data_IF_529438467697
#
_entry.id   IF_529438467697
#
_cell.length_a   1.000
_cell.length_b   1.000
_cell.length_c   1.000
_cell.angle_alpha   90.00
_cell.angle_beta   90.00
_cell.angle_gamma   90.00
#
_symmetry.space_group_name_H-M   'P 1'
#
loop_
_entity.id
_entity.type
_entity.pdbx_description
1 polymer ?
#
# COMPACT_ATOMS: atom_id res chain seq x y z
N UNK A 1 3.06 5.81 -14.24
CA UNK A 1 3.86 5.31 -13.77
C UNK A 1 4.20 3.85 -12.59
N UNK A 2 2.73 3.86 -12.47
CA UNK A 2 2.49 2.24 -11.51
C UNK A 2 3.37 0.71 -12.65
N UNK A 3 3.30 1.24 -13.68
CA UNK A 3 3.73 -0.09 -14.60
C UNK A 3 5.19 -0.43 -14.43
N UNK A 4 6.05 1.06 -14.69
CA UNK A 4 7.39 1.30 -14.43
C UNK A 4 7.66 0.75 -13.04
N UNK A 5 7.17 0.83 -12.03
CA UNK A 5 7.61 0.84 -10.57
C UNK A 5 7.87 -0.90 -10.38
N UNK A 6 6.69 -1.40 -10.92
CA UNK A 6 6.29 -2.99 -10.85
C UNK A 6 7.37 -3.35 -11.67
N UNK A 7 7.62 -2.89 -13.04
CA UNK A 7 8.77 -3.51 -13.85
C UNK A 7 10.21 -3.42 -12.87
N UNK A 8 10.10 -2.23 -12.82
CA UNK A 8 11.60 -1.66 -11.62
C UNK A 8 12.11 -2.96 -10.92
N UNK A 9 10.42 -3.22 -9.94
CA UNK A 9 10.66 -3.85 -8.87
C UNK A 9 11.28 -5.41 -9.60
N UNK A 10 10.38 -5.92 -10.45
CA UNK A 10 10.42 -7.28 -11.05
C UNK A 10 11.71 -7.24 -11.55
N UNK A 11 12.06 -6.21 -12.32
CA UNK A 11 13.69 -6.34 -12.85
C UNK A 11 14.74 -6.11 -11.67
N UNK A 12 14.41 -5.77 -10.89
CA UNK A 12 15.42 -5.60 -9.81
C UNK A 12 15.55 -6.74 -9.17
N UNK A 13 14.43 -7.80 -8.76
CA UNK A 13 14.45 -8.82 -8.11
C UNK A 13 15.15 -9.88 -9.51
N UNK A 14 15.31 -10.10 -10.73
CA UNK A 14 15.42 -10.94 -11.48
C UNK A 14 16.98 -10.78 -11.99
N UNK A 15 17.39 -9.89 -11.78
CA UNK A 15 18.53 -9.82 -13.02
C UNK A 15 19.99 -9.34 -11.92
N UNK A 16 20.79 -10.50 -12.84
CA UNK A 16 22.33 -10.26 -12.93
C UNK A 16 22.47 -9.59 -14.32
N UNK A 17 21.15 -9.09 -15.04
CA UNK A 17 21.52 -9.08 -16.51
C UNK A 17 21.18 -7.86 -17.08
N UNK A 18 19.97 -7.34 -16.54
CA UNK A 18 19.37 -6.52 -17.38
C UNK A 18 19.65 -5.18 -17.19
N UNK A 19 20.19 -4.83 -16.25
CA UNK A 19 20.81 -3.34 -15.63
C UNK A 19 21.12 -2.51 -16.38
N UNK A 20 21.72 -3.18 -17.65
CA UNK A 20 22.38 -2.18 -19.12
C UNK A 20 21.20 -1.24 -20.40
N UNK A 21 19.66 -1.91 -19.92
CA UNK A 21 18.84 -1.48 -21.08
C UNK A 21 17.55 -1.19 -20.33
N UNK A 22 17.76 -1.13 -18.40
CA UNK A 22 17.19 -0.01 -17.58
C UNK A 22 17.29 1.02 -17.17
N UNK A 23 18.94 0.84 -17.37
CA UNK A 23 19.83 2.43 -17.20
C UNK A 23 19.99 3.58 -18.19
N UNK A 24 19.86 2.43 -19.32
CA UNK A 24 19.57 3.75 -20.76
C UNK A 24 18.35 4.27 -21.18
N UNK A 25 17.32 3.46 -19.82
CA UNK A 25 15.89 4.34 -20.54
C UNK A 25 15.54 5.13 -18.91
N UNK A 26 16.17 4.90 -18.12
CA UNK A 26 15.82 4.91 -16.51
C UNK A 26 17.16 6.45 -16.01
N UNK A 27 18.57 5.61 -16.41
CA UNK A 27 19.55 5.98 -15.95
C UNK A 27 19.53 7.65 -15.99
N UNK A 28 20.73 8.26 -14.59
CA UNK A 28 20.57 9.33 -14.63
C UNK A 28 19.37 10.40 -14.63
N UNK A 29 18.40 9.93 -14.83
CA UNK A 29 16.86 10.80 -14.60
C UNK A 29 16.84 10.63 -12.96
N UNK A 30 16.92 12.06 -12.59
CA UNK A 30 16.60 12.06 -11.44
C UNK A 30 15.35 12.34 -11.06
N UNK A 31 13.99 11.90 -11.90
CA UNK A 31 13.00 11.66 -11.00
C UNK A 31 12.44 10.20 -10.52
N UNK A 32 13.14 9.55 -10.69
CA UNK A 32 13.10 8.37 -9.62
C UNK A 32 13.83 7.68 -9.04
N UNK A 33 14.94 8.75 -8.39
CA UNK A 33 15.80 8.22 -7.69
C UNK A 33 15.14 7.75 -6.39
N UNK A 34 14.43 8.41 -5.77
CA UNK A 34 13.73 8.07 -4.54
C UNK A 34 13.02 6.73 -4.45
N UNK A 35 12.27 6.08 -5.43
CA UNK A 35 12.02 4.94 -5.77
C UNK A 35 12.58 3.88 -5.51
N UNK A 36 14.07 4.31 -6.50
CA UNK A 36 15.23 3.17 -6.25
C UNK A 36 15.70 3.33 -4.99
N UNK A 37 15.84 4.06 -3.90
CA UNK A 37 16.38 3.99 -2.85
C UNK A 37 15.69 2.88 -2.23
N UNK A 38 14.02 3.33 -2.22
CA UNK A 38 13.19 2.91 -1.58
C UNK A 38 12.98 1.12 -1.94
N UNK A 39 13.19 0.81 -3.32
CA UNK A 39 13.15 -0.37 -3.72
C UNK A 39 14.58 -1.38 -3.10
N UNK A 40 16.05 -0.75 -3.37
CA UNK A 40 17.05 -1.16 -2.40
C UNK A 40 17.12 -1.11 -0.92
N UNK A 41 16.26 -0.25 -0.53
CA UNK A 41 15.46 -0.35 1.09
C UNK A 41 14.91 -1.53 1.37
N UNK A 42 13.87 -2.24 0.66
CA UNK A 42 12.88 -3.62 0.15
C UNK A 42 14.36 -4.58 0.24
N UNK A 43 14.43 -4.77 -0.60
CA UNK A 43 15.43 -5.68 -1.62
C UNK A 43 17.03 -6.20 -0.35
N UNK A 44 16.79 -5.47 0.17
CA UNK A 44 17.86 -5.44 1.02
C UNK A 44 17.77 -6.75 2.20
N UNK A 45 16.74 -7.67 2.63
CA UNK A 45 16.58 -8.67 3.57
C UNK A 45 16.92 -10.01 2.62
N UNK A 46 17.13 -9.89 0.85
CA UNK A 46 17.74 -11.12 -0.21
C UNK A 46 18.85 -10.63 -0.80
N UNK A 47 19.94 -11.20 -0.18
CA UNK A 47 21.19 -11.11 -1.14
C UNK A 47 20.86 -12.01 -2.33
N UNK A 48 21.32 -11.37 -3.21
CA UNK A 48 21.53 -12.32 -4.74
C UNK A 48 21.19 -13.65 -4.77
N UNK A 49 20.55 -14.51 -5.10
CA UNK A 49 20.12 -15.81 -4.87
C UNK A 49 20.03 -16.65 -3.89
N UNK A 50 19.75 -15.51 -2.83
CA UNK A 50 18.98 -16.12 -1.14
C UNK A 50 17.15 -16.29 -1.75
N UNK A 51 16.26 -15.58 -2.81
CA UNK A 51 14.94 -16.08 -2.89
C UNK A 51 14.88 -17.45 -3.99
N UNK A 52 14.64 -19.08 -2.98
CA UNK A 52 14.83 -19.89 -3.65
C UNK A 52 13.42 -20.68 -3.92
N UNK A 53 12.94 -21.57 -5.14
CA UNK A 53 12.01 -21.95 -5.64
C UNK A 53 11.43 -22.96 -4.40
N UNK A 54 11.65 -23.18 -3.18
CA UNK A 54 11.26 -23.90 -2.25
C UNK A 54 10.24 -22.50 -1.54
N UNK A 55 10.74 -21.45 -1.14
CA UNK A 55 10.08 -20.22 -0.65
C UNK A 55 8.82 -19.65 -1.86
N UNK A 56 9.10 -19.79 -3.12
CA UNK A 56 8.33 -19.65 -3.80
C UNK A 56 7.34 -20.29 -3.94
N UNK A 57 7.32 -21.54 -3.68
CA UNK A 57 6.33 -22.69 -3.99
C UNK A 57 5.69 -23.03 -2.63
N UNK A 58 6.63 -22.55 -1.54
CA UNK A 58 5.61 -22.60 -0.14
C UNK A 58 4.40 -20.71 -0.19
N UNK A 59 4.85 -20.12 -0.92
CA UNK A 59 4.06 -18.45 -0.95
C UNK A 59 2.85 -19.13 -1.93
N UNK A 60 3.29 -19.78 -2.93
CA UNK A 60 2.31 -20.09 -4.53
C UNK A 60 1.15 -20.94 -3.49
N UNK A 61 1.59 -22.06 -2.84
CA UNK A 61 0.87 -23.16 -2.33
C UNK A 61 -0.21 -23.65 -1.66
N UNK A 62 -0.44 -21.58 -1.20
CA UNK A 62 -1.64 -21.51 -0.16
C UNK A 62 -1.96 -22.67 1.06
N UNK A 63 -1.18 -23.29 1.37
CA UNK A 63 -1.16 -23.74 2.49
C UNK A 63 -1.61 -23.50 4.37
N UNK A 64 -1.63 -22.06 4.28
CA UNK A 64 -1.38 -21.80 5.81
C UNK A 64 -2.69 -21.27 5.81
N UNK A 65 -3.79 -21.49 6.56
CA UNK A 65 -4.72 -21.02 6.91
C UNK A 65 -4.51 -20.00 8.00
N UNK A 66 -3.28 -19.78 8.35
CA UNK A 66 -2.80 -19.05 9.63
C UNK A 66 -2.64 -17.76 8.69
N UNK A 67 -2.35 -17.54 7.81
CA UNK A 67 -2.26 -16.42 7.40
C UNK A 67 -3.18 -15.50 6.64
N UNK A 68 -4.09 -16.27 5.99
CA UNK A 68 -5.47 -15.68 5.39
C UNK A 68 -5.23 -14.45 4.74
N UNK A 69 -3.93 -14.58 3.44
CA UNK A 69 -3.38 -13.44 2.77
C UNK A 69 -3.92 -13.88 1.28
N UNK A 70 -4.56 -12.85 0.91
CA UNK A 70 -5.48 -13.20 -0.20
C UNK A 70 -4.19 -12.69 -1.47
N UNK A 71 -3.65 -13.76 -2.15
CA UNK A 71 -2.69 -13.12 -2.42
C UNK A 71 -2.45 -14.07 -4.28
N UNK A 72 -1.94 -13.17 -5.25
CA UNK A 72 -1.69 -13.94 -6.43
C UNK A 72 -0.23 -13.98 -7.23
N UNK A 73 -0.14 -14.98 -7.40
CA UNK A 73 1.34 -15.45 -8.12
C UNK A 73 1.49 -15.69 -9.52
N UNK A 74 2.80 -14.41 -10.12
CA UNK A 74 2.74 -14.91 -11.63
C UNK A 74 4.25 -15.53 -11.59
N UNK A 75 4.30 -15.84 -13.12
CA UNK A 75 5.39 -16.34 -13.55
C UNK A 75 5.37 -15.59 -14.86
N UNK A 76 6.58 -14.53 -15.16
CA UNK A 76 7.00 -14.08 -16.56
C UNK A 76 8.01 -15.37 -17.16
N UNK A 77 7.88 -16.26 -18.11
CA UNK A 77 8.42 -16.63 -18.79
C UNK A 77 8.43 -16.42 -20.31
N UNK A 78 9.54 -16.15 -20.88
CA UNK A 78 10.25 -15.79 -22.40
C UNK A 78 8.88 -15.27 -23.28
N UNK A 79 8.80 -13.59 -21.97
CA UNK A 79 8.03 -12.82 -22.52
C UNK A 79 6.59 -12.61 -22.72
N UNK A 80 6.04 -13.93 -21.90
CA UNK A 80 4.65 -14.71 -21.10
C UNK A 80 4.37 -14.26 -20.02
N UNK A 81 3.05 -13.71 -19.72
CA UNK A 81 2.47 -13.90 -18.21
C UNK A 81 1.95 -15.15 -18.16
N UNK A 82 2.30 -15.66 -16.86
CA UNK A 82 1.13 -17.03 -16.32
C UNK A 82 0.54 -16.54 -14.91
N UNK A 83 -0.46 -17.03 -14.49
CA UNK A 83 -1.06 -16.72 -13.19
C UNK A 83 -0.74 -18.34 -12.49
N UNK A 84 -0.30 -18.38 -11.36
CA UNK A 84 0.43 -19.84 -11.06
C UNK A 84 -0.27 -19.76 -9.47
N UNK A 85 -0.88 -21.03 -8.85
CA UNK A 85 -1.32 -21.46 -8.26
C UNK A 85 -2.94 -22.13 -8.16
N UNK A 86 -3.60 -22.18 -6.94
CA UNK A 86 -5.10 -22.72 -7.33
C UNK A 86 -5.81 -21.17 -7.38
N UNK A 87 -6.23 -21.42 -8.32
CA UNK A 87 -7.68 -20.77 -9.18
C UNK A 87 -9.46 -20.54 -8.48
N UNK A 88 -9.19 -21.19 -7.61
CA UNK A 88 -10.89 -21.32 -6.99
C UNK A 88 -10.72 -20.23 -5.78
N UNK A 89 -9.79 -19.96 -5.33
CA UNK A 89 -10.26 -18.64 -4.28
C UNK A 89 -10.25 -17.27 -4.95
N UNK A 90 -9.46 -16.84 -5.73
CA UNK A 90 -10.42 -15.43 -6.60
C UNK A 90 -11.05 -15.51 -7.02
N UNK A 91 -12.17 -16.90 -7.13
CA UNK A 91 -13.85 -16.86 -7.82
C UNK A 91 -14.54 -16.04 -6.44
N UNK A 92 -13.95 -16.79 -5.32
CA UNK A 92 -14.49 -16.66 -4.00
C UNK A 92 -14.47 -15.46 -3.24
N UNK A 93 -13.39 -14.63 -3.71
CA UNK A 93 -12.45 -13.34 -3.36
C UNK A 93 -13.52 -12.38 -2.98
N UNK A 94 -14.98 -11.97 -3.10
CA UNK A 94 -15.28 -11.05 -2.65
C UNK A 94 -14.58 -9.70 -3.30
N UNK A 95 -14.71 -8.78 -2.36
CA UNK A 95 -14.18 -7.44 -2.94
C UNK A 95 -12.86 -7.10 -3.20
N UNK A 96 -12.07 -8.53 -2.80
CA UNK A 96 -10.94 -8.45 -3.68
C UNK A 96 -10.76 -8.65 -4.80
N UNK A 97 -11.79 -9.45 -5.70
CA UNK A 97 -11.89 -9.83 -7.24
C UNK A 97 -11.27 -8.91 -8.27
N UNK A 98 -11.47 -7.50 -7.56
CA UNK A 98 -11.66 -6.38 -8.46
C UNK A 98 -10.29 -6.15 -8.03
N UNK A 99 -9.43 -6.03 -7.00
CA UNK A 99 -7.79 -5.83 -6.76
C UNK A 99 -6.75 -6.81 -7.91
N UNK A 100 -7.55 -7.82 -8.02
CA UNK A 100 -6.30 -9.19 -8.36
C UNK A 100 -6.90 -9.17 -9.76
N UNK A 101 -8.03 -8.75 -10.05
CA UNK A 101 -8.25 -8.57 -11.70
C UNK A 101 -7.37 -7.14 -12.26
N UNK A 102 -7.47 -6.33 -11.43
CA UNK A 102 -6.13 -4.64 -11.83
C UNK A 102 -5.20 -5.56 -11.84
N UNK A 103 -4.33 -6.01 -10.45
CA UNK A 103 -2.83 -6.92 -10.36
C UNK A 103 -2.66 -7.27 -12.32
N UNK A 104 -3.33 -8.37 -12.10
CA UNK A 104 -3.76 -9.41 -14.12
C UNK A 104 -3.53 -8.24 -14.93
N UNK A 105 -4.29 -7.35 -14.76
CA UNK A 105 -4.36 -5.95 -16.17
C UNK A 105 -3.03 -5.04 -16.09
N UNK A 106 -2.26 -4.69 -14.92
CA UNK A 106 -0.83 -4.48 -14.65
C UNK A 106 0.23 -5.19 -15.47
N UNK A 107 0.29 -6.46 -14.82
CA UNK A 107 1.39 -7.47 -15.67
C UNK A 107 0.46 -7.68 -16.99
N UNK A 108 -0.39 -7.78 -17.35
CA UNK A 108 -0.32 -8.22 -18.60
C UNK A 108 -0.08 -6.60 -19.66
N UNK A 109 -0.60 -5.70 -19.13
CA UNK A 109 -0.11 -4.59 -19.79
C UNK A 109 1.99 -4.32 -19.53
N UNK A 110 2.45 -5.03 -18.56
CA UNK A 110 4.12 -5.10 -18.77
C UNK A 110 4.43 -5.91 -19.77
N UNK A 111 3.86 -7.27 -20.26
CA UNK A 111 4.40 -7.88 -20.63
C UNK A 111 4.51 -7.55 -22.28
N UNK A 112 2.86 -7.12 -22.84
CA UNK A 112 2.66 -6.61 -24.10
C UNK A 112 3.53 -5.54 -24.01
N UNK A 113 4.07 -4.47 -23.36
CA UNK A 113 4.97 -3.51 -23.90
C UNK A 113 6.51 -3.83 -23.55
N UNK A 114 6.69 -4.82 -22.92
CA UNK A 114 8.00 -5.27 -23.10
C UNK A 114 8.52 -6.94 -23.44
N UNK A 115 7.86 -7.58 -23.41
CA UNK A 115 7.36 -9.35 -24.26
C UNK A 115 8.94 -9.67 -23.24
N UNK A 116 9.70 -9.73 -24.70
CA UNK A 116 11.26 -10.36 -23.51
C UNK A 116 11.89 -10.37 -23.42
N UNK A 117 11.87 -8.01 -23.11
CA UNK A 117 12.99 -8.01 -22.45
C UNK A 117 12.51 -7.84 -20.75
N UNK A 118 11.37 -8.38 -20.51
CA UNK A 118 11.33 -8.84 -19.56
C UNK A 118 11.84 -10.34 -18.83
N UNK A 119 12.74 -9.89 -17.93
CA UNK A 119 13.54 -11.25 -17.42
C UNK A 119 12.68 -12.26 -16.90
N UNK A 120 12.75 -13.89 -17.25
CA UNK A 120 11.95 -14.95 -16.06
C UNK A 120 12.03 -14.54 -14.79
N UNK A 121 11.13 -14.36 -14.42
CA UNK A 121 10.25 -14.11 -12.94
C UNK A 121 9.37 -14.87 -12.18
N UNK A 122 9.23 -15.27 -11.29
CA UNK A 122 7.88 -15.77 -10.49
C UNK A 122 8.15 -14.55 -9.16
N UNK A 123 6.95 -14.36 -8.98
CA UNK A 123 6.59 -13.55 -7.74
C UNK A 123 5.03 -13.43 -7.21
N UNK A 124 5.02 -12.98 -5.89
CA UNK A 124 3.29 -13.43 -5.41
C UNK A 124 2.99 -11.46 -5.24
N UNK A 125 1.67 -11.37 -5.49
CA UNK A 125 1.58 -9.90 -4.62
C UNK A 125 0.05 -10.30 -4.02
N UNK A 126 -0.09 -9.64 -2.93
CA UNK A 126 -1.04 -9.85 -1.65
C UNK A 126 -2.13 -8.75 -1.53
N UNK A 127 -3.29 -8.57 -1.52
CA UNK A 127 -4.02 -7.67 -1.74
C UNK A 127 -4.77 -7.66 -0.40
N UNK A 128 -4.26 -7.60 0.79
CA UNK A 128 -5.17 -7.59 1.64
C UNK A 128 -4.18 -6.22 2.52
N UNK A 129 -5.05 -5.19 2.99
CA UNK A 129 -4.91 -4.12 3.52
C UNK A 129 -2.93 -4.53 4.77
N UNK A 130 -3.34 -5.34 5.47
CA UNK A 130 -2.29 -5.78 6.30
C UNK A 130 -0.90 -5.77 5.49
N UNK A 131 0.12 -5.27 6.30
CA UNK A 131 1.63 -6.38 5.50
C UNK A 131 1.41 -7.58 6.37
N UNK A 132 2.55 -8.36 6.18
CA UNK A 132 2.35 -9.71 6.51
C UNK A 132 3.77 -10.33 6.77
N UNK A 133 5.06 -10.18 5.94
CA UNK A 133 6.13 -10.82 6.61
C UNK A 133 6.49 -10.15 7.59
N UNK A 134 6.58 -10.40 9.01
CA UNK A 134 7.40 -9.90 10.05
C UNK A 134 8.30 -9.97 10.34
N UNK A 135 9.95 -8.99 10.34
CA UNK A 135 11.06 -9.71 10.98
C UNK A 135 11.17 -9.66 11.69
N UNK A 136 10.37 -10.10 12.95
CA UNK A 136 10.51 -10.37 14.21
C UNK A 136 9.61 -11.73 14.55
N UNK A 137 9.70 -12.69 13.64
CA UNK A 137 8.81 -14.24 13.17
C UNK A 137 10.34 -14.54 11.99
N UNK A 138 11.36 -13.87 11.85
CA UNK A 138 12.08 -14.40 10.99
C UNK A 138 12.77 -15.62 11.58
N UNK A 139 13.08 -16.25 12.89
CA UNK A 139 13.14 -17.26 13.22
C UNK A 139 11.67 -17.62 13.77
N UNK A 140 11.75 -18.73 13.08
CA UNK A 140 9.97 -19.80 12.85
C UNK A 140 10.06 -19.47 14.83
N UNK A 141 8.63 -18.94 14.61
CA UNK A 141 8.13 -19.95 15.10
C UNK A 141 8.39 -21.53 15.46
N UNK A 142 8.73 -21.98 16.52
CA UNK A 142 8.96 -23.40 16.51
C UNK A 142 7.40 -24.01 16.16
N UNK A 143 7.74 -24.75 15.21
CA UNK A 143 6.05 -25.26 14.60
C UNK A 143 4.98 -24.47 13.38
N UNK A 144 5.91 -23.35 12.85
CA UNK A 144 4.96 -23.35 11.55
C UNK A 144 5.19 -24.44 10.52
N UNK A 145 4.75 -25.24 10.42
CA UNK A 145 5.05 -26.54 9.78
C UNK A 145 5.37 -26.54 8.08
N UNK A 146 6.69 -26.55 7.62
CA UNK A 146 6.74 -26.47 6.10
C UNK A 146 7.22 -25.00 5.52
N UNK A 147 7.32 -24.32 6.52
CA UNK A 147 8.00 -22.91 6.37
C UNK A 147 9.15 -23.00 5.77
N UNK A 148 9.84 -22.64 4.74
CA UNK A 148 11.38 -22.77 4.61
C UNK A 148 12.54 -21.92 5.14
N UNK A 149 13.87 -22.61 5.47
CA UNK A 149 14.73 -21.93 6.08
C UNK A 149 15.15 -20.81 5.30
N UNK A 150 15.68 -19.64 5.27
CA UNK A 150 16.18 -18.64 4.88
C UNK A 150 15.60 -17.41 5.14
N UNK A 151 16.09 -16.43 4.31
CA UNK A 151 15.62 -14.85 4.49
C UNK A 151 14.05 -14.93 4.53
N UNK A 152 13.06 -13.74 4.81
CA UNK A 152 11.79 -13.49 4.81
C UNK A 152 10.92 -13.90 3.55
N UNK A 153 10.20 -14.32 3.50
CA UNK A 153 9.82 -14.87 2.51
C UNK A 153 8.97 -13.59 1.32
N UNK A 154 9.22 -13.36 0.52
CA UNK A 154 9.28 -12.23 -0.69
C UNK A 154 7.82 -12.20 -0.90
N UNK A 155 7.22 -11.37 -0.80
CA UNK A 155 5.19 -10.78 -0.88
C UNK A 155 5.60 -9.56 -1.09
N UNK A 156 4.86 -9.17 -2.43
CA UNK A 156 4.71 -7.77 -2.79
C UNK A 156 3.43 -7.09 -2.30
N UNK A 157 3.65 -6.22 -2.10
CA UNK A 157 2.67 -5.15 -1.15
C UNK A 157 2.29 -4.05 -1.15
N UNK A 158 1.06 -3.06 -1.15
CA UNK A 158 1.53 -1.92 -1.47
C UNK A 158 1.48 -0.79 -0.11
N UNK A 159 1.89 -1.65 1.00
CA UNK A 159 1.94 -0.62 2.45
C UNK A 159 2.81 -1.64 3.28
N UNK A 160 3.69 -1.49 4.23
CA UNK A 160 4.55 -1.65 5.04
C UNK A 160 4.45 -0.66 6.54
N UNK A 161 5.57 -1.28 7.41
CA UNK A 161 6.18 -0.29 8.09
C UNK A 161 7.26 -1.05 8.31
N UNK A 162 8.39 -0.01 8.76
CA UNK A 162 9.75 -1.28 9.16
C UNK A 162 10.09 -2.26 9.50
N UNK A 163 8.86 -3.14 10.69
CA UNK A 163 9.12 -4.06 10.72
C UNK A 163 8.62 -5.13 10.20
N UNK A 164 8.76 -4.82 9.01
CA UNK A 164 7.97 -5.98 8.13
C UNK A 164 9.11 -6.09 6.62
N UNK A 165 9.30 -6.94 6.34
CA UNK A 165 9.89 -7.05 4.90
C UNK A 165 9.40 -6.90 3.57
N UNK A 166 7.94 -7.19 3.59
CA UNK A 166 7.23 -6.72 2.35
C UNK A 166 7.47 -5.68 1.51
N UNK A 167 7.82 -6.69 0.47
CA UNK A 167 8.08 -5.71 -0.60
C UNK A 167 7.14 -4.66 -1.33
N UNK A 168 7.40 -3.31 -1.22
CA UNK A 168 6.44 -1.97 -1.54
C UNK A 168 6.11 -2.33 -3.22
N UNK A 169 5.17 -1.96 -3.71
CA UNK A 169 4.84 -1.93 -4.78
C UNK A 169 3.75 -1.01 -4.76
N UNK A 170 3.58 0.03 -6.20
CA UNK A 170 2.67 0.79 -5.97
C UNK A 170 1.06 0.56 -6.01
N UNK A 171 0.35 1.54 -5.31
CA UNK A 171 -0.78 0.55 -4.69
C UNK A 171 -1.87 0.53 -5.91
N UNK A 172 -2.79 -0.56 -6.24
CA UNK A 172 -3.64 -0.76 -7.44
C UNK A 172 -4.35 -0.27 -7.16
N UNK A 173 -5.25 0.44 -6.92
CA UNK A 173 -5.98 1.87 -6.70
C UNK A 173 -5.56 2.89 -7.97
N UNK A 174 -4.30 2.87 -7.96
CA UNK A 174 -3.57 4.10 -9.03
C UNK A 174 -4.06 3.38 -10.58
N UNK A 175 -4.22 2.05 -10.73
CA UNK A 175 -4.94 1.58 -12.21
C UNK A 175 -6.54 1.47 -11.70
N UNK A 176 -6.96 0.92 -10.50
CA UNK A 176 -8.45 1.24 -10.88
C UNK A 176 -9.15 2.14 -10.61
N UNK A 177 -8.52 3.30 -10.28
CA UNK A 177 -9.00 4.86 -10.29
C UNK A 177 -8.77 5.39 -11.47
N UNK A 178 -7.97 5.20 -12.57
CA UNK A 178 -7.18 5.43 -13.43
C UNK A 178 -6.73 7.21 -13.11
N UNK A 179 -5.89 6.73 -12.11
CA UNK A 179 -5.33 8.33 -11.34
C UNK A 179 -5.07 9.35 -12.35
N UNK A 180 -3.94 8.71 -13.10
CA UNK A 180 -3.65 10.07 -14.38
C UNK A 180 -4.49 10.91 -14.42
N UNK A 181 -5.78 9.94 -15.26
CA UNK A 181 -6.90 10.66 -16.08
C UNK A 181 -7.76 11.63 -14.90
N UNK A 182 -8.51 10.53 -13.72
CA UNK A 182 -9.96 11.12 -13.19
C UNK A 182 -8.93 12.21 -11.53
N UNK A 183 -7.86 11.99 -11.62
CA UNK A 183 -7.07 12.70 -10.31
C UNK A 183 -6.58 14.02 -10.84
N UNK A 184 -4.91 13.42 -11.47
CA UNK A 184 -4.00 14.14 -11.77
C UNK A 184 -4.93 14.94 -13.41
N UNK A 185 -5.24 14.45 -14.12
CA UNK A 185 -6.26 15.44 -15.41
C UNK A 185 -6.78 15.88 -14.85
N UNK A 186 -7.30 16.27 -13.40
CA UNK A 186 -8.79 17.74 -13.67
C UNK A 186 -8.10 18.64 -12.89
N UNK A 187 -6.47 18.26 -12.12
CA UNK A 187 -6.13 19.35 -11.38
C UNK A 187 -6.29 20.67 -11.12
N UNK A 188 -6.24 20.94 -12.64
CA UNK A 188 -6.36 22.52 -13.40
C UNK A 188 -7.69 23.16 -13.15
N UNK A 189 -8.78 22.73 -13.55
CA UNK A 189 -10.19 22.11 -13.58
C UNK A 189 -10.41 22.46 -11.84
N UNK A 190 -10.12 21.63 -11.11
CA UNK A 190 -10.25 21.36 -9.96
C UNK A 190 -9.79 23.06 -8.82
N UNK A 191 -8.33 23.11 -9.29
CA UNK A 191 -8.23 24.57 -8.84
C UNK A 191 -8.13 25.74 -9.31
N UNK A 192 -8.66 26.02 -10.49
CA UNK A 192 -9.58 26.93 -11.42
C UNK A 192 -11.11 27.28 -10.30
N UNK A 193 -11.70 25.60 -9.83
CA UNK A 193 -13.05 26.08 -9.77
C UNK A 193 -12.82 26.47 -7.93
N UNK A 194 -11.80 26.11 -7.49
CA UNK A 194 -11.35 26.32 -5.83
C UNK A 194 -9.92 26.80 -5.77
N UNK A 195 -9.53 28.18 -6.42
CA UNK A 195 -8.40 28.81 -5.99
C UNK A 195 -7.98 29.29 -4.62
N UNK A 196 -6.83 28.88 -4.32
CA UNK A 196 -6.54 28.85 -3.02
C UNK A 196 -6.89 30.18 -1.89
N UNK A 197 -6.96 31.52 -2.43
CA UNK A 197 -7.62 32.15 -1.86
C UNK A 197 -9.16 32.48 -1.58
N UNK A 198 -9.86 31.60 -2.24
CA UNK A 198 -11.18 31.34 -1.99
C UNK A 198 -11.50 30.37 -1.01
N UNK A 199 -10.81 29.16 -1.26
CA UNK A 199 -10.74 27.79 -0.32
C UNK A 199 -11.42 28.53 1.28
N UNK A 200 -12.08 27.45 2.06
CA UNK A 200 -12.87 27.87 3.60
C UNK A 200 -11.26 27.74 4.54
N UNK A 201 -11.83 28.05 5.28
CA UNK A 201 -10.43 28.14 6.57
C UNK A 201 -10.73 26.73 7.59
N UNK A 202 -11.16 26.00 6.74
CA UNK A 202 -12.03 24.84 7.88
C UNK A 202 -10.76 23.74 7.45
N UNK A 203 -10.36 22.88 8.56
CA UNK A 203 -9.72 21.63 8.84
C UNK A 203 -10.99 20.64 7.99
N UNK A 204 -11.03 20.03 7.01
CA UNK A 204 -11.78 18.77 6.22
C UNK A 204 -11.24 17.81 6.10
N UNK A 205 -12.18 16.66 6.74
CA UNK A 205 -11.79 15.23 6.15
C UNK A 205 -12.78 14.24 6.08
N UNK A 206 -12.73 13.38 5.35
CA UNK A 206 -14.16 12.26 5.28
C UNK A 206 -13.69 10.97 5.79
N UNK A 207 -13.96 10.30 6.62
CA UNK A 207 -13.06 8.68 7.00
C UNK A 207 -14.64 7.52 7.60
N UNK A 208 -13.83 6.58 6.71
CA UNK A 208 -14.86 5.11 7.54
C UNK A 208 -14.01 4.71 9.02
N UNK A 209 -15.08 4.68 9.81
CA UNK A 209 -14.28 4.48 11.07
C UNK A 209 -13.64 3.05 11.11
N UNK A 210 -12.31 3.08 10.10
CA UNK A 210 -11.93 1.34 10.09
C UNK A 210 -10.91 1.62 10.99
N UNK A 211 -10.85 0.36 11.74
CA UNK A 211 -9.84 0.41 13.25
C UNK A 211 -8.31 -0.13 12.36
N UNK A 212 -7.59 0.73 13.00
CA UNK A 212 -5.95 0.06 12.73
C UNK A 212 -5.80 -0.86 13.57
N UNK A 213 -5.00 -1.78 12.42
CA UNK A 213 -3.99 -2.53 13.00
C UNK A 213 -2.71 -2.45 13.38
N UNK A 214 -2.55 -2.97 15.14
CA UNK A 214 -1.14 -2.53 15.47
C UNK A 214 -0.66 -4.19 16.17
N UNK A 215 0.51 -4.35 16.09
CA UNK A 215 0.55 -5.43 16.91
C UNK A 215 1.43 -5.05 18.16
N UNK A 216 1.64 -5.75 19.23
CA UNK A 216 2.39 -5.82 20.53
C UNK A 216 3.91 -5.41 19.82
N UNK A 217 4.30 -4.81 20.70
CA UNK A 217 6.14 -4.38 20.22
C UNK A 217 6.39 -3.73 19.25
N UNK A 218 5.42 -3.44 18.10
CA UNK A 218 5.52 -2.39 17.38
C UNK A 218 4.96 -1.07 17.52
N UNK A 219 5.94 0.03 17.80
CA UNK A 219 5.72 1.58 18.79
C UNK A 219 5.82 1.96 17.53
N UNK A 220 5.85 1.73 16.16
CA UNK A 220 5.67 2.90 15.32
C UNK A 220 3.94 3.18 14.88
N UNK A 221 3.49 2.16 14.67
CA UNK A 221 1.81 2.34 14.76
C UNK A 221 0.96 2.01 15.82
N UNK A 222 1.83 1.88 16.99
CA UNK A 222 1.37 2.09 18.22
C UNK A 222 0.26 3.91 18.18
N UNK A 223 -1.04 3.51 18.78
CA UNK A 223 -1.66 5.22 18.75
C UNK A 223 -2.07 5.41 19.80
N UNK A 224 -2.17 6.60 21.04
CA UNK A 224 -2.81 7.08 22.02
C UNK A 224 -3.72 8.04 21.31
N UNK A 225 -4.93 8.36 22.00
CA UNK A 225 -5.84 9.64 21.69
C UNK A 225 -5.25 10.37 22.03
N UNK A 226 -6.27 11.67 21.95
CA UNK A 226 -6.26 12.82 22.65
C UNK A 226 -5.90 12.65 24.07
N UNK A 227 -4.90 13.76 25.03
CA UNK A 227 -4.44 13.15 26.08
C UNK A 227 -4.14 11.94 27.16
N UNK A 228 -3.57 10.92 26.00
CA UNK A 228 -2.99 9.81 26.10
C UNK A 228 -4.07 8.55 26.30
N UNK A 229 -5.63 9.30 25.94
CA UNK A 229 -6.30 8.13 26.04
C UNK A 229 -6.04 7.25 25.51
N UNK A 230 -6.30 5.48 26.07
CA UNK A 230 -5.97 4.33 25.46
C UNK A 230 -7.51 4.08 24.35
N UNK A 231 -6.54 4.36 22.95
CA UNK A 231 -8.23 4.15 22.15
C UNK A 231 -7.77 2.62 21.37
N UNK A 232 -6.79 1.44 21.64
CA UNK A 232 -6.24 0.26 21.47
C UNK A 232 -7.46 -0.43 22.50
N UNK A 233 -7.72 -1.94 21.83
CA UNK A 233 -8.26 -2.79 22.10
C UNK A 233 -7.68 -4.40 21.43
N UNK A 234 -7.59 -5.03 22.78
CA UNK A 234 -6.94 -6.24 22.58
C UNK A 234 -7.86 -6.92 21.38
N UNK A 235 -7.40 -7.57 20.38
CA UNK A 235 -7.85 -8.87 19.36
C UNK A 235 -6.86 -10.20 19.20
N UNK A 236 -6.20 -9.80 19.92
CA UNK A 236 -5.72 -11.33 20.15
C UNK A 236 -4.28 -11.22 20.64
N UNK A 237 -3.30 -12.21 21.40
CA UNK A 237 -2.37 -12.21 21.79
C UNK A 237 -1.17 -11.57 21.87
N UNK A 238 -0.88 -10.90 20.63
CA UNK A 238 -0.31 -10.06 20.33
C UNK A 238 -0.86 -9.06 19.00
N UNK A 239 -1.93 -8.90 18.84
CA UNK A 239 -2.73 -7.97 18.00
C UNK A 239 -3.72 -7.07 18.82
N UNK A 240 -3.81 -5.67 18.88
CA UNK A 240 -5.05 -5.01 18.94
C UNK A 240 -5.47 -4.03 17.80
N UNK A 241 -6.74 -3.81 18.19
CA UNK A 241 -7.38 -2.43 16.72
C UNK A 241 -7.78 -1.09 17.75
N UNK A 242 -7.05 -0.24 17.06
CA UNK A 242 -7.06 1.18 17.52
C UNK A 242 -7.99 1.38 16.72
N UNK A 243 -8.80 2.70 17.50
CA UNK A 243 -9.86 3.15 16.60
C UNK A 243 -9.53 4.65 16.57
N UNK A 244 -8.73 4.98 15.56
CA UNK A 244 -8.03 6.17 15.53
C UNK A 244 -8.48 7.21 14.95
N UNK A 245 -9.28 7.15 13.92
CA UNK A 245 -9.75 7.66 12.70
C UNK A 245 -11.60 8.00 13.65
N UNK A 246 -12.13 6.95 14.09
CA UNK A 246 -13.51 7.76 15.40
C UNK A 246 -13.06 7.85 16.12
N UNK A 247 -12.35 7.90 16.76
CA UNK A 247 -11.63 8.49 18.46
C UNK A 247 -11.49 10.48 17.55
N UNK A 248 -10.80 9.99 16.33
CA UNK A 248 -10.45 11.85 16.04
C UNK A 248 -11.83 12.83 15.60
N UNK A 249 -12.47 11.85 15.02
CA UNK A 249 -13.57 12.62 14.52
C UNK A 249 -14.43 13.17 15.36
N UNK A 250 -14.75 12.16 16.78
CA UNK A 250 -15.30 12.81 17.72
C UNK A 250 -14.65 13.25 18.49
N UNK A 251 -13.55 13.84 18.76
CA UNK A 251 -12.71 15.00 19.37
C UNK A 251 -12.67 16.21 18.52
N UNK A 252 -12.70 15.88 17.32
CA UNK A 252 -12.95 16.89 16.84
C UNK A 252 -14.58 17.84 16.42
N UNK A 253 -15.65 16.40 16.53
CA UNK A 253 -16.49 17.39 16.67
C UNK A 253 -17.18 18.16 18.41
N UNK A 254 -16.43 17.64 19.35
CA UNK A 254 -16.26 17.97 21.01
C UNK A 254 -15.54 19.81 20.50
N UNK A 255 -14.53 18.99 19.83
CA UNK A 255 -13.29 21.23 19.49
C UNK A 255 -14.37 21.81 18.88
N UNK A 256 -14.73 21.33 17.90
CA UNK A 256 -15.92 22.72 17.26
C UNK A 256 -17.07 23.04 17.88
N UNK A 257 -17.72 21.87 18.88
CA UNK A 257 -19.18 22.32 20.13
C UNK A 257 -18.61 23.61 20.82
N UNK A 258 -17.13 22.88 21.49
CA UNK A 258 -16.54 23.43 22.53
C UNK A 258 -15.71 24.73 22.96
N UNK A 259 -15.20 24.94 21.57
CA UNK A 259 -14.00 25.48 21.09
C UNK A 259 -14.42 26.18 20.00
N UNK A 260 -15.63 26.17 19.35
CA UNK A 260 -15.55 27.34 17.78
C UNK A 260 -14.69 26.91 17.03
N UNK A 261 -13.58 25.42 17.12
CA UNK A 261 -12.59 25.18 16.42
C UNK A 261 -13.20 24.93 14.48
N UNK A 262 -12.60 25.86 13.58
CA UNK A 262 -12.76 25.55 12.67
C UNK A 262 -12.74 24.27 12.03
N UNK A 263 -13.44 22.97 12.45
CA UNK A 263 -13.78 21.51 12.05
C UNK A 263 -14.44 20.67 11.49
N UNK A 264 -14.21 20.35 10.46
CA UNK A 264 -15.43 19.61 9.43
C UNK A 264 -14.96 18.08 9.60
N UNK A 265 -15.14 17.42 10.36
CA UNK A 265 -14.36 16.24 10.30
C UNK A 265 -15.25 14.82 10.50
N UNK A 266 -15.92 14.26 9.89
CA UNK A 266 -16.72 13.18 10.10
C UNK A 266 -17.16 12.17 8.85
N UNK A 267 -17.98 11.11 9.48
CA UNK A 267 -17.89 9.84 8.37
C UNK A 267 -18.98 10.60 6.91
N UNK A 268 -19.85 11.09 7.53
CA UNK A 268 -21.21 11.64 6.46
C UNK A 268 -20.89 13.14 6.83
N UNK A 269 -21.66 13.54 5.52
CA UNK A 269 -22.10 12.66 4.32
C UNK A 269 -20.44 12.84 3.30
N UNK A 270 -21.08 11.61 2.77
CA UNK A 270 -19.75 11.27 1.37
C UNK A 270 -19.36 12.67 0.52
N UNK A 271 -17.92 12.96 0.22
CA UNK A 271 -17.76 14.26 -0.47
C UNK A 271 -17.04 13.42 -1.19
N UNK A 272 -17.02 13.75 -2.47
CA UNK A 272 -16.22 13.55 -3.97
C UNK A 272 -14.63 14.36 -3.35
N UNK A 273 -14.14 14.47 -4.76
CA UNK A 273 -12.82 15.22 -4.52
C UNK A 273 -13.19 16.61 -4.74
N UNK A 274 -13.17 16.86 -5.58
CA UNK A 274 -13.86 18.35 -5.95
C UNK A 274 -14.47 19.26 -4.19
N UNK A 275 -15.12 18.73 -3.84
CA UNK A 275 -15.66 18.74 -2.80
C UNK A 275 -14.87 18.88 -1.81
N UNK A 276 -13.87 18.45 -1.64
CA UNK A 276 -12.50 18.29 -0.43
C UNK A 276 -12.29 19.90 -0.72
N UNK A 277 -11.56 20.01 -2.43
CA UNK A 277 -10.92 21.13 -2.50
C UNK A 277 -11.36 21.97 -2.47
N UNK A 278 -12.90 22.32 -1.99
CA UNK A 278 -12.85 23.92 -1.30
C UNK A 278 -12.54 24.23 -0.22
N UNK A 279 -11.65 23.09 0.81
CA UNK A 279 -10.78 23.69 2.10
C UNK A 279 -9.99 23.99 1.82
N UNK A 280 -8.78 24.54 2.50
CA UNK A 280 -7.49 24.98 2.70
C UNK A 280 -7.00 23.97 3.31
N UNK A 281 -7.12 23.26 4.06
CA UNK A 281 -7.21 22.32 5.20
C UNK A 281 -7.47 20.80 5.03
N UNK A 282 -7.06 19.73 4.45
CA UNK A 282 -7.28 18.48 4.34
C UNK A 282 -6.39 17.28 5.02
N UNK A 283 -7.53 16.85 6.06
CA UNK A 283 -6.81 15.73 7.10
C UNK A 283 -6.78 14.88 5.90
N UNK A 284 -5.48 13.72 6.33
CA UNK A 284 -5.37 12.84 5.96
C UNK A 284 -4.90 11.91 7.37
N UNK A 285 -5.82 10.91 7.55
CA UNK A 285 -5.76 9.49 8.30
C UNK A 285 -5.46 8.09 7.95
N UNK A 286 -4.23 7.32 8.45
CA UNK A 286 -4.16 5.98 8.05
C UNK A 286 -5.81 5.24 8.59
N UNK A 287 -6.01 4.36 7.51
CA UNK A 287 -6.50 3.02 7.70
C UNK A 287 -6.58 2.35 8.67
N UNK A 288 -6.88 1.02 7.94
CA UNK A 288 -6.69 -0.31 8.62
C UNK A 288 -4.90 -0.12 8.46
N UNK A 289 -4.27 -0.08 7.26
CA UNK A 289 -2.72 0.34 7.15
C UNK A 289 -2.49 1.78 7.03
N UNK A 290 -1.86 1.87 5.91
CA UNK A 290 -1.72 3.15 4.79
C UNK A 290 -3.07 3.64 3.67
N UNK A 291 -3.49 4.57 3.74
CA UNK A 291 -4.56 4.82 3.27
C UNK A 291 -4.29 5.48 1.58
N UNK A 292 -5.01 5.04 0.83
CA UNK A 292 -4.96 5.78 -0.34
C UNK A 292 -5.33 6.82 -0.82
N UNK A 293 -5.97 7.91 0.34
CA UNK A 293 -6.43 8.99 -0.17
C UNK A 293 -5.31 9.95 0.21
N UNK A 294 -4.31 9.71 0.60
CA UNK A 294 -3.44 10.89 1.01
C UNK A 294 -2.87 11.28 -0.92
N UNK A 295 -2.40 10.42 -1.73
CA UNK A 295 -2.28 11.35 -3.06
C UNK A 295 -3.06 12.13 -3.69
N UNK A 296 -4.62 11.65 -3.47
CA UNK A 296 -5.71 12.65 -4.02
C UNK A 296 -5.64 13.96 -3.30
N UNK A 297 -5.50 13.61 -2.16
CA UNK A 297 -5.40 14.92 -1.35
C UNK A 297 -4.36 16.06 -1.88
N UNK A 298 -3.15 15.57 -2.04
CA UNK A 298 -2.05 16.05 -2.48
C UNK A 298 -2.31 16.94 -3.75
N UNK A 299 -3.14 16.02 -4.42
CA UNK A 299 -3.60 17.10 -5.90
C UNK A 299 -4.36 18.20 -5.85
N UNK A 300 -5.04 18.38 -4.69
CA UNK A 300 -6.40 19.73 -4.63
C UNK A 300 -5.93 20.54 -4.58
N UNK A 301 -4.69 21.22 -4.53
CA UNK A 301 -4.30 22.64 -4.32
C UNK A 301 -4.47 22.85 -2.66
N UNK A 302 -4.80 22.13 -1.93
CA UNK A 302 -4.96 22.27 -0.45
C UNK A 302 -3.81 21.91 0.44
N UNK A 303 -3.56 21.98 1.80
CA UNK A 303 -2.13 21.89 2.42
C UNK A 303 -3.18 20.70 3.37
N UNK A 304 -2.63 19.81 2.83
CA UNK A 304 -2.07 18.77 3.66
C UNK A 304 -1.92 17.90 4.90
N UNK A 305 -2.60 17.83 6.31
CA UNK A 305 -2.47 17.73 7.14
C UNK A 305 -2.15 16.53 7.17
N UNK A 306 -0.64 15.48 7.40
CA UNK A 306 -1.03 13.88 7.44
C UNK A 306 -0.73 13.54 8.86
N UNK A 307 -1.12 12.45 9.05
CA UNK A 307 -1.04 11.55 10.68
C UNK A 307 0.53 11.33 9.98
N UNK A 308 1.28 11.94 11.47
CA UNK A 308 2.82 10.81 11.23
C UNK A 308 1.90 9.50 12.17
N UNK A 309 2.17 8.43 10.83
CA UNK A 309 2.09 6.76 11.05
C UNK A 309 3.43 6.40 10.93
N UNK A 310 3.55 5.18 11.40
CA UNK A 310 4.93 4.13 11.57
C UNK A 310 4.72 3.72 10.01
N UNK A 311 3.75 3.95 8.83
CA UNK A 311 3.05 3.33 7.70
C UNK A 311 3.70 3.99 6.58
#
# INVERSE_FOLDING_TARGET
LAIWVLLLVVASIASAGTENALQEQCGDSAPFAGLFTQIEKDLRHWPKGSITQDMVDWVAAEKDSHWKVRRVTFLIEDGVAYLIGNMTWPVNARHHRGLIAAHVLVVAGLVRQFGRSLPDTEFSVATSDEPTVRLDRREGRPGTPGLPPGPPLPILRFCKTDYHADILVPYIHFNMRSYDKNILGQVDAINKLHPWANKSETLFGRFSPYERYYRLGHNATAKVGFKGTNICRAAGPDLQYCEVRSHFMQWAKRAKRKQGAPFDVAQQPRRDMPGHAAHKWLVHLDGQSCSSRLEQLLALGSLVVREVSGY
#
